data_IF_003534606867
#
_entry.id   IF_003534606867
#
_cell.length_a   1.000
_cell.length_b   1.000
_cell.length_c   1.000
_cell.angle_alpha   90.00
_cell.angle_beta   90.00
_cell.angle_gamma   90.00
#
_symmetry.space_group_name_H-M   'P 1'
#
loop_
_entity.id
_entity.type
_entity.pdbx_description
1 polymer ?
#
# COMPACT_ATOMS: atom_id res chain seq x y z
N UNK A 1 -3.24 -18.25 4.60
CA UNK A 1 -1.92 -17.69 3.48
C UNK A 1 -2.38 -16.38 3.28
N UNK A 2 -1.36 -15.62 3.56
CA UNK A 2 -1.37 -14.29 3.60
C UNK A 2 -2.48 -13.81 2.32
N UNK A 3 -1.95 -14.53 1.10
CA UNK A 3 -2.46 -14.23 -0.04
C UNK A 3 -4.02 -13.96 -0.54
N UNK A 4 -4.35 -15.31 0.91
CA UNK A 4 -5.72 -15.76 0.30
C UNK A 4 -6.27 -14.40 1.06
N UNK A 5 -6.00 -13.98 2.03
CA UNK A 5 -6.69 -12.78 3.01
C UNK A 5 -6.62 -11.79 1.78
N UNK A 6 -5.56 -10.78 1.57
CA UNK A 6 -5.60 -9.68 0.53
C UNK A 6 -6.16 -9.95 -0.83
N UNK A 7 -6.77 -11.33 -1.44
CA UNK A 7 -7.77 -11.22 -2.66
C UNK A 7 -8.81 -11.71 -2.13
N UNK A 8 -8.96 -12.07 -0.77
CA UNK A 8 -10.95 -11.78 -0.61
C UNK A 8 -11.01 -10.30 -0.43
N UNK A 9 -10.10 -9.71 0.42
CA UNK A 9 -10.51 -8.11 0.65
C UNK A 9 -10.24 -7.18 -0.63
N UNK A 10 -9.50 -7.89 -1.03
CA UNK A 10 -10.05 -7.05 -2.52
C UNK A 10 -11.09 -7.36 -3.86
N UNK A 11 -11.43 -8.12 -3.49
CA UNK A 11 -13.23 -9.07 -4.02
C UNK A 11 -14.20 -8.32 -3.34
N UNK A 12 -13.47 -7.79 -2.00
CA UNK A 12 -15.27 -7.84 -1.26
C UNK A 12 -14.86 -6.41 -0.41
N UNK A 13 -13.97 -5.79 -0.19
CA UNK A 13 -13.58 -4.84 0.42
C UNK A 13 -13.56 -3.69 -0.10
N UNK A 14 -14.12 -3.00 -0.41
CA UNK A 14 -13.84 -1.44 -1.41
C UNK A 14 -12.58 -0.55 -1.06
N UNK A 15 -12.74 -0.35 0.92
CA UNK A 15 -11.88 0.28 1.39
C UNK A 15 -10.44 0.07 0.74
N UNK A 16 -10.24 -1.50 1.07
CA UNK A 16 -9.28 -2.21 0.95
C UNK A 16 -8.70 -1.88 -0.39
N UNK A 17 -9.47 -1.84 -1.51
CA UNK A 17 -9.25 -1.58 -2.94
C UNK A 17 -8.27 -0.83 -2.79
N UNK A 18 -9.15 0.35 -2.69
CA UNK A 18 -9.03 1.96 -2.51
C UNK A 18 -7.35 2.41 -2.03
N UNK A 19 -6.81 1.45 -1.08
CA UNK A 19 -5.82 1.83 -0.33
C UNK A 19 -4.59 0.41 -1.17
N UNK A 20 -4.95 -0.27 -1.74
CA UNK A 20 -4.22 -0.97 -2.80
C UNK A 20 -4.34 -0.42 -4.01
N UNK A 21 -4.81 0.44 -4.56
CA UNK A 21 -4.78 1.46 -5.95
C UNK A 21 -3.81 2.31 -5.32
N UNK A 22 -4.08 2.91 -4.27
CA UNK A 22 -3.07 4.08 -3.91
C UNK A 22 -1.57 4.05 -4.03
N UNK A 23 -1.55 2.59 -3.26
CA UNK A 23 -0.01 1.92 -2.74
C UNK A 23 0.49 1.85 -4.02
N UNK A 24 -0.13 1.38 -5.26
CA UNK A 24 0.00 0.79 -6.37
C UNK A 24 0.76 2.48 -7.05
N UNK A 25 -0.50 3.23 -6.98
CA UNK A 25 0.20 4.54 -7.65
C UNK A 25 1.37 5.38 -7.21
N UNK A 26 1.38 5.12 -6.11
CA UNK A 26 2.87 5.83 -4.71
C UNK A 26 4.16 5.01 -5.70
N UNK A 27 4.12 3.21 -5.19
CA UNK A 27 5.09 2.51 -5.97
C UNK A 27 5.44 2.62 -7.19
N UNK A 28 4.20 2.91 -8.53
CA UNK A 28 4.97 3.25 -9.58
C UNK A 28 5.85 4.77 -9.41
N UNK A 29 5.15 5.83 -9.05
CA UNK A 29 5.60 7.08 -9.01
C UNK A 29 6.98 7.19 -8.20
N UNK A 30 6.95 5.91 -7.29
CA UNK A 30 8.36 6.23 -6.71
C UNK A 30 9.58 5.60 -7.69
N UNK A 31 8.99 4.56 -7.90
CA UNK A 31 10.13 3.84 -9.01
C UNK A 31 10.69 4.73 -10.00
N UNK A 32 9.52 5.86 -10.75
CA UNK A 32 10.25 6.49 -11.57
C UNK A 32 11.43 7.11 -11.07
N UNK A 33 11.25 7.90 -9.61
CA UNK A 33 11.89 8.96 -9.15
C UNK A 33 13.11 8.18 -9.05
N UNK A 34 13.27 6.75 -8.52
CA UNK A 34 14.36 5.71 -8.07
C UNK A 34 15.11 5.88 -9.12
N UNK A 35 15.04 5.50 -10.79
CA UNK A 35 15.33 5.34 -11.88
C UNK A 35 16.00 6.40 -12.31
N UNK A 36 15.67 7.58 -11.77
CA UNK A 36 16.42 8.81 -12.27
C UNK A 36 17.41 9.11 -12.12
N UNK A 37 18.28 9.26 -12.81
CA UNK A 37 19.54 10.01 -12.64
C UNK A 37 19.88 10.70 -12.03
N UNK A 38 19.59 11.90 -12.12
CA UNK A 38 19.21 13.13 -10.99
C UNK A 38 18.01 13.74 -10.33
N UNK A 39 17.64 13.72 -9.36
CA UNK A 39 16.31 14.25 -8.42
C UNK A 39 16.63 15.77 -8.08
N UNK A 40 16.09 16.17 -8.57
CA UNK A 40 16.10 17.83 -8.25
C UNK A 40 15.74 17.64 -6.19
N UNK A 41 15.32 18.74 -5.76
CA UNK A 41 14.96 19.30 -4.43
C UNK A 41 14.13 18.65 -4.57
N UNK A 42 12.80 19.21 -5.37
CA UNK A 42 11.61 18.45 -5.23
C UNK A 42 11.10 17.52 -5.28
N UNK A 43 11.79 17.16 -6.17
CA UNK A 43 11.71 15.77 -6.33
C UNK A 43 12.24 14.36 -5.11
N UNK A 44 13.31 15.05 -4.33
CA UNK A 44 13.97 14.43 -3.20
C UNK A 44 12.67 14.48 -2.23
N UNK A 45 11.93 15.42 -1.78
CA UNK A 45 11.18 16.18 -0.76
C UNK A 45 10.33 14.37 -1.43
N UNK A 46 9.22 14.90 -2.46
CA UNK A 46 8.89 13.67 -2.82
C UNK A 46 9.16 12.36 -3.15
N UNK A 47 9.74 11.79 -3.02
CA UNK A 47 10.56 10.43 -2.72
C UNK A 47 10.50 10.34 -1.22
N UNK A 48 10.49 11.11 -0.91
CA UNK A 48 10.69 10.88 1.35
C UNK A 48 9.19 11.03 1.47
N UNK A 49 8.36 11.71 1.56
CA UNK A 49 6.92 11.69 0.94
C UNK A 49 6.09 10.72 0.60
N UNK A 50 6.60 10.47 -0.43
CA UNK A 50 6.08 9.04 -0.74
C UNK A 50 6.43 8.03 0.03
N UNK A 51 7.82 7.48 0.28
CA UNK A 51 7.53 6.37 1.30
C UNK A 51 6.97 6.36 2.51
N UNK A 52 6.62 7.59 3.07
CA UNK A 52 6.10 7.71 4.47
C UNK A 52 4.52 7.33 3.75
N UNK A 53 3.92 7.24 2.89
CA UNK A 53 2.75 7.36 2.13
C UNK A 53 2.72 5.98 2.11
N UNK A 54 3.23 4.77 1.45
CA UNK A 54 3.72 3.51 0.99
C UNK A 54 2.99 3.01 2.57
N UNK A 55 4.18 3.64 3.28
CA UNK A 55 4.36 2.56 4.65
C UNK A 55 2.90 3.06 5.48
N UNK A 56 2.23 3.95 5.53
CA UNK A 56 1.32 4.43 6.02
C UNK A 56 -0.32 3.73 5.76
N UNK A 57 -0.27 3.68 4.13
CA UNK A 57 -1.05 2.77 3.23
C UNK A 57 -0.81 1.02 3.68
N UNK A 58 0.10 0.90 3.79
CA UNK A 58 1.06 -0.75 4.42
C UNK A 58 0.21 -1.19 5.56
N UNK A 59 0.50 -0.01 6.35
CA UNK A 59 0.11 -0.20 7.38
C UNK A 59 -1.28 -0.42 7.86
N UNK A 60 -2.10 0.95 7.04
CA UNK A 60 -3.56 0.42 7.49
C UNK A 60 -4.52 -0.61 6.35
N UNK A 61 -3.44 -1.42 5.22
CA UNK A 61 -4.15 -2.65 5.02
C UNK A 61 -3.67 -3.74 5.70
N UNK A 62 -2.30 -3.40 6.42
CA UNK A 62 -2.40 -4.88 7.62
C UNK A 62 -3.53 -5.05 8.50
N UNK A 63 -3.80 -3.40 8.93
CA UNK A 63 -4.97 -3.79 9.93
C UNK A 63 -6.47 -4.21 9.28
N UNK A 64 -6.62 -3.74 8.21
CA UNK A 64 -7.84 -4.28 7.63
C UNK A 64 -7.59 -5.76 7.50
N UNK A 65 -6.12 -6.43 6.95
CA UNK A 65 -6.14 -7.82 6.79
C UNK A 65 -6.20 -8.51 8.46
N UNK A 66 -5.77 -7.94 9.19
CA UNK A 66 -6.00 -8.98 10.94
C UNK A 66 -7.31 -8.72 11.21
N UNK A 67 -8.03 -7.24 10.74
CA UNK A 67 -9.38 -7.66 11.43
C UNK A 67 -10.47 -8.59 10.69
N UNK A 68 -10.31 -8.50 9.45
CA UNK A 68 -10.40 -9.80 8.61
C UNK A 68 -10.16 -11.03 9.35
N UNK A 69 -9.10 -11.37 9.07
CA UNK A 69 -8.51 -12.77 10.10
C UNK A 69 -9.48 -12.68 11.26
N UNK A 70 -9.40 -11.68 12.23
CA UNK A 70 -10.39 -11.73 13.22
C UNK A 70 -11.65 -12.37 13.14
N UNK A 71 -12.28 -11.96 12.06
CA UNK A 71 -13.50 -11.76 12.14
C UNK A 71 -14.15 -13.26 11.23
N UNK A 72 -13.06 -13.79 10.73
CA UNK A 72 -13.40 -14.99 10.08
C UNK A 72 -12.06 -16.15 10.52
N UNK A 73 -11.53 -16.12 11.55
CA UNK A 73 -10.93 -16.98 12.32
C UNK A 73 -11.96 -18.35 13.13
N UNK A 74 -11.76 -19.04 12.51
CA UNK A 74 -12.37 -20.43 12.68
C UNK A 74 -11.58 -20.85 14.23
N UNK A 75 -12.04 -21.12 15.18
CA UNK A 75 -11.49 -21.83 16.29
C UNK A 75 -11.64 -23.30 16.00
#
# INVERSE_FOLDING_TARGET
MATQVRDQLLASNEEFRRLADEHTQYSQRLDSLINKKYLSEDEKLEEVRLKKLKLRLKDQMETLEQSYRASHQVV
#
